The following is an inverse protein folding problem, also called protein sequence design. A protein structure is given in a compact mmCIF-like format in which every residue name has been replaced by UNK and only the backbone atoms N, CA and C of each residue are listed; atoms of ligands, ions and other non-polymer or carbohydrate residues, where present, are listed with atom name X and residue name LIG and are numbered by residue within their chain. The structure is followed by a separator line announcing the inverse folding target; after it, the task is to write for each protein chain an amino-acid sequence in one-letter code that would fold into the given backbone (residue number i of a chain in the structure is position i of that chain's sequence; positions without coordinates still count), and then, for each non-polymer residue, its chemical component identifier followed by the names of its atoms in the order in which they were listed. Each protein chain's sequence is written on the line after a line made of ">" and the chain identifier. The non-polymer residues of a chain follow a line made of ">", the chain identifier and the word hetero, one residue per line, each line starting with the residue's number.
data_IF_045817228948
#
_entry.id   IF_045817228948
#
_cell.length_a   1.000
_cell.length_b   1.000
_cell.length_c   1.000
_cell.angle_alpha   90.00
_cell.angle_beta   90.00
_cell.angle_gamma   90.00
#
_symmetry.space_group_name_H-M   'P 1'
#
loop_
_entity.id
_entity.type
_entity.pdbx_description
1 polymer ?
#
# COMPACT_ATOMS: atom_id res chain seq x y z
N UNK A 1 23.58 -5.14 5.62
CA UNK A 1 22.19 -5.45 4.28
C UNK A 1 22.46 -6.70 3.50
N UNK A 2 21.11 -7.69 3.40
CA UNK A 2 20.76 -8.67 2.67
C UNK A 2 20.69 -8.75 1.58
N UNK A 3 20.74 -9.46 0.87
CA UNK A 3 20.75 -9.63 -0.53
C UNK A 3 19.70 -10.69 -1.01
N UNK A 4 18.77 -10.89 -1.45
CA UNK A 4 17.81 -12.17 -1.33
C UNK A 4 17.02 -11.98 -3.04
N UNK A 5 16.81 -13.21 -3.39
CA UNK A 5 16.16 -13.82 -4.92
C UNK A 5 14.68 -13.60 -4.55
N UNK A 6 14.00 -12.92 -5.51
CA UNK A 6 12.42 -12.75 -5.09
C UNK A 6 11.58 -13.70 -4.52
N UNK A 7 12.34 -14.86 -5.68
CA UNK A 7 11.18 -16.34 -5.96
C UNK A 7 11.90 -17.16 -4.23
N UNK A 8 13.15 -17.09 -4.25
CA UNK A 8 13.51 -17.90 -2.15
C UNK A 8 12.72 -16.50 -1.62
N UNK A 9 12.65 -15.09 -1.46
CA UNK A 9 11.94 -14.66 -0.51
C UNK A 9 10.37 -14.87 -0.51
N UNK A 10 10.08 -15.59 -1.76
CA UNK A 10 8.59 -15.39 -1.60
C UNK A 10 8.06 -16.80 -1.07
N UNK A 11 8.84 -17.96 -1.53
CA UNK A 11 8.78 -19.21 -0.71
C UNK A 11 9.35 -18.99 0.75
N UNK A 12 10.19 -18.27 1.56
CA UNK A 12 10.57 -18.51 2.73
C UNK A 12 9.11 -17.77 3.33
N UNK A 13 8.54 -16.37 2.89
CA UNK A 13 7.22 -15.43 3.85
C UNK A 13 6.29 -16.48 3.62
N UNK A 14 6.03 -17.15 2.37
CA UNK A 14 4.78 -18.10 2.49
C UNK A 14 4.94 -19.45 3.42
N UNK A 15 6.11 -19.64 3.81
CA UNK A 15 6.36 -21.00 4.45
C UNK A 15 6.18 -20.57 5.93
N UNK A 16 6.52 -19.44 6.59
CA UNK A 16 6.48 -18.90 7.53
C UNK A 16 4.84 -18.23 7.72
N UNK A 17 4.17 -18.17 6.88
CA UNK A 17 2.78 -17.59 7.29
C UNK A 17 2.34 -18.83 7.42
N UNK A 18 2.30 -19.96 6.25
CA UNK A 18 1.56 -21.28 6.54
C UNK A 18 2.04 -21.69 8.16
N UNK A 19 3.37 -21.55 8.36
CA UNK A 19 3.58 -22.33 9.58
C UNK A 19 2.41 -22.32 10.97
N UNK A 20 2.29 -20.43 10.58
CA UNK A 20 1.77 -19.84 11.60
C UNK A 20 -0.08 -19.67 11.48
N UNK A 21 -0.41 -21.01 10.36
CA UNK A 21 -1.57 -21.32 10.34
C UNK A 21 -2.33 -20.40 9.26
N UNK A 22 -1.66 -20.14 7.96
CA UNK A 22 -2.40 -19.17 7.26
C UNK A 22 -2.47 -21.07 5.90
N UNK A 23 -3.61 -20.88 5.45
CA UNK A 23 -3.44 -22.19 4.30
C UNK A 23 -2.41 -21.77 3.52
N UNK A 24 -2.09 -23.17 2.71
CA UNK A 24 -1.18 -23.07 1.67
C UNK A 24 -1.77 -21.53 0.46
N UNK A 25 -2.63 -21.73 -0.27
CA UNK A 25 -2.42 -20.67 -0.99
C UNK A 25 -3.10 -19.56 -0.96
N UNK A 26 -2.94 -19.12 0.22
CA UNK A 26 -3.61 -17.82 0.71
C UNK A 26 -2.36 -17.06 0.96
N UNK A 27 -0.99 -18.07 2.21
CA UNK A 27 -0.06 -17.94 2.30
C UNK A 27 0.54 -17.13 1.13
N UNK A 28 1.04 -18.23 0.07
CA UNK A 28 1.37 -17.73 -1.18
C UNK A 28 0.98 -16.19 -1.54
N UNK A 29 -0.32 -16.10 -1.97
CA UNK A 29 -0.91 -14.98 -2.23
C UNK A 29 0.03 -13.96 -1.58
N UNK A 30 -0.49 -14.17 0.06
CA UNK A 30 0.17 -12.80 1.00
C UNK A 30 1.91 -12.46 1.25
N UNK A 31 2.66 -13.77 0.71
CA UNK A 31 4.16 -13.45 0.36
C UNK A 31 4.09 -13.05 -0.99
N UNK A 32 3.48 -12.75 -2.26
CA UNK A 32 3.54 -12.26 -3.08
C UNK A 32 3.17 -11.29 -3.58
N UNK A 33 2.40 -10.58 -2.71
CA UNK A 33 2.11 -9.09 -2.16
C UNK A 33 3.23 -8.50 -1.51
N UNK A 34 3.60 -8.78 -0.18
CA UNK A 34 4.87 -8.60 0.45
C UNK A 34 5.86 -8.52 -0.33
N UNK A 35 6.66 -9.38 -1.59
CA UNK A 35 7.67 -9.62 -1.96
C UNK A 35 7.25 -8.38 -3.30
N UNK A 36 6.06 -8.59 -4.04
CA UNK A 36 6.37 -7.26 -5.06
C UNK A 36 6.01 -5.66 -4.49
N UNK A 37 5.65 -5.69 -2.92
CA UNK A 37 5.94 -4.48 -2.48
C UNK A 37 7.24 -3.58 -2.12
N UNK A 38 8.19 -5.26 -2.36
CA UNK A 38 9.62 -4.68 -1.89
C UNK A 38 10.63 -4.55 -3.17
N UNK A 39 10.19 -5.18 -4.10
CA UNK A 39 10.17 -5.15 -5.40
C UNK A 39 9.92 -3.97 -6.03
N UNK A 40 8.82 -3.12 -5.76
CA UNK A 40 8.32 -1.48 -5.92
C UNK A 40 9.30 -0.73 -5.22
N UNK A 41 10.07 -0.53 -4.22
CA UNK A 41 10.47 -0.01 -2.85
C UNK A 41 9.67 0.39 -2.34
N UNK A 42 8.73 -0.22 -1.93
CA UNK A 42 7.82 -0.18 -1.04
C UNK A 42 7.86 -0.86 0.30
N UNK A 43 9.48 -0.85 0.87
CA UNK A 43 9.35 -1.62 2.04
C UNK A 43 8.91 -2.16 3.06
N UNK A 44 8.59 -0.74 3.48
CA UNK A 44 7.77 -0.66 4.33
C UNK A 44 5.97 -0.92 4.71
N UNK A 45 5.86 -1.49 3.47
CA UNK A 45 4.63 -2.48 3.07
C UNK A 45 4.81 -3.85 2.69
N UNK A 46 6.18 -4.25 2.47
CA UNK A 46 6.77 -5.94 2.29
C UNK A 46 7.18 -6.66 3.18
N UNK A 47 8.04 -7.19 3.50
CA UNK A 47 8.14 -8.87 4.31
C UNK A 47 8.63 -8.29 5.71
N UNK A 48 8.86 -7.03 5.99
CA UNK A 48 8.90 -6.46 7.25
C UNK A 48 7.44 -6.36 8.18
N UNK A 49 6.39 -7.12 7.14
CA UNK A 49 5.30 -7.03 8.27
C UNK A 49 5.04 -8.02 8.73
N UNK A 50 5.68 -8.93 8.26
CA UNK A 50 5.35 -10.75 8.56
C UNK A 50 5.54 -10.88 9.81
N UNK A 51 6.52 -10.36 10.94
CA UNK A 51 6.03 -10.68 13.01
C UNK A 51 5.42 -9.88 13.26
N UNK A 52 4.51 -8.93 12.94
CA UNK A 52 2.98 -8.07 13.01
C UNK A 52 2.13 -9.38 12.46
N UNK A 53 2.02 -9.91 11.35
CA UNK A 53 1.10 -10.83 11.15
C UNK A 53 1.43 -11.99 11.75
N UNK A 54 2.16 -12.43 11.88
CA UNK A 54 2.35 -13.61 12.59
C UNK A 54 1.89 -13.51 14.37
N UNK A 55 1.60 -12.11 14.92
CA UNK A 55 1.36 -12.00 16.32
C UNK A 55 0.02 -11.57 15.95
N UNK A 56 -0.37 -11.17 15.40
CA UNK A 56 -1.81 -10.85 14.67
C UNK A 56 -2.63 -12.04 14.90
N UNK A 57 -2.23 -13.29 14.52
CA UNK A 57 -2.54 -14.84 13.83
C UNK A 57 -2.78 -15.23 15.36
N UNK A 58 -1.91 -15.48 15.94
CA UNK A 58 -1.76 -15.60 17.73
C UNK A 58 -2.43 -14.81 18.62
N UNK A 59 -2.55 -13.13 18.29
CA UNK A 59 -3.48 -13.29 19.35
C UNK A 59 -5.17 -12.53 18.82
N UNK A 60 -5.26 -13.64 17.63
CA UNK A 60 -6.62 -13.82 17.06
C UNK A 60 -6.98 -12.59 16.61
N UNK A 61 -6.69 -11.44 16.46
CA UNK A 61 -6.83 -10.48 15.54
C UNK A 61 -6.87 -10.44 14.30
N UNK A 62 -6.35 -11.39 13.61
CA UNK A 62 -6.14 -11.62 12.00
C UNK A 62 -6.58 -13.32 11.88
N UNK A 63 -7.31 -13.63 11.28
CA UNK A 63 -8.04 -14.92 10.81
C UNK A 63 -8.29 -15.53 9.72
N UNK A 64 -7.02 -16.02 8.98
CA UNK A 64 -6.93 -16.73 8.21
C UNK A 64 -7.62 -17.64 7.81
N UNK A 65 -8.01 -17.85 6.59
CA UNK A 65 -8.83 -18.34 5.43
C UNK A 65 -10.49 -17.75 5.66
N UNK A 66 -10.64 -16.59 6.64
CA UNK A 66 -11.69 -15.64 6.14
C UNK A 66 -12.14 -15.34 4.83
N UNK A 67 -13.47 -15.09 4.47
CA UNK A 67 -13.87 -15.02 3.04
C UNK A 67 -14.64 -13.43 3.69
N UNK A 68 -14.81 -12.55 2.34
CA UNK A 68 -15.63 -11.13 2.62
C UNK A 68 -17.35 -11.70 2.57
N UNK A 69 -17.62 -11.21 3.40
CA UNK A 69 -19.77 -11.77 3.85
C UNK A 69 -20.74 -10.82 2.69
N UNK A 70 -20.85 -10.47 1.76
CA UNK A 70 -21.78 -9.68 1.14
C UNK A 70 -22.84 -9.25 2.20
N UNK A 71 -22.85 -8.00 2.53
CA UNK A 71 -24.31 -6.72 3.77
C UNK A 71 -24.86 -6.62 3.00
N UNK A 72 -24.72 -5.37 1.57
CA UNK A 72 -25.63 -4.90 0.94
C UNK A 72 -24.89 -5.06 -0.55
N UNK A 73 -25.90 -5.16 -1.80
CA UNK A 73 -25.89 -4.70 -2.86
C UNK A 73 -26.77 -3.63 -3.69
N UNK A 74 -26.11 -2.98 -4.32
CA UNK A 74 -26.81 -2.33 -5.41
C UNK A 74 -26.23 -1.97 -6.48
N UNK A 75 -27.22 -1.66 -7.45
CA UNK A 75 -26.64 -1.73 -9.04
C UNK A 75 -24.93 -1.42 -9.41
N UNK A 76 -24.65 -0.21 -8.63
CA UNK A 76 -22.92 0.19 -8.37
C UNK A 76 -22.34 0.32 -7.56
N UNK A 77 -22.36 -0.56 -6.64
CA UNK A 77 -22.26 -0.53 -4.90
C UNK A 77 -22.32 -1.72 -4.60
N UNK A 78 -21.16 -2.17 -3.56
CA UNK A 78 -21.56 -3.42 -2.58
C UNK A 78 -20.62 -2.94 -1.51
N UNK A 79 -20.71 -3.79 -0.47
CA UNK A 79 -20.63 -3.20 1.24
C UNK A 79 -20.50 -5.12 1.72
N UNK A 80 -19.08 -5.24 2.30
CA UNK A 80 -18.83 -6.46 3.11
C UNK A 80 -18.54 -6.21 4.36
N UNK A 81 -18.65 -7.16 5.33
CA UNK A 81 -17.92 -7.98 6.36
C UNK A 81 -16.53 -8.64 5.56
N UNK A 82 -15.45 -8.12 6.18
CA UNK A 82 -14.08 -8.98 5.91
C UNK A 82 -13.97 -10.16 6.87
N UNK A 83 -14.76 -10.19 8.22
CA UNK A 83 -14.53 -11.20 8.81
C UNK A 83 -13.45 -11.29 9.56
N UNK A 84 -12.03 -9.95 9.77
CA UNK A 84 -10.98 -9.98 10.12
C UNK A 84 -10.08 -11.04 9.30
N UNK A 85 -10.40 -11.03 8.23
CA UNK A 85 -9.20 -12.49 7.39
C UNK A 85 -8.43 -11.13 6.67
N UNK A 86 -7.35 -11.75 6.25
CA UNK A 86 -6.23 -10.98 5.49
C UNK A 86 -6.72 -10.11 4.40
N UNK A 87 -6.22 -9.02 5.10
CA UNK A 87 -6.78 -7.44 3.72
C UNK A 87 -6.20 -8.33 2.40
N UNK A 88 -5.18 -8.65 2.43
CA UNK A 88 -4.75 -9.26 1.31
C UNK A 88 -5.99 -9.95 0.13
N UNK A 89 -6.32 -10.61 0.60
CA UNK A 89 -7.16 -12.02 0.38
C UNK A 89 -8.62 -11.64 0.32
N UNK A 90 -9.42 -10.54 0.91
CA UNK A 90 -10.56 -10.27 1.52
C UNK A 90 -10.42 -8.79 0.03
N UNK A 91 -9.45 -7.91 -0.03
CA UNK A 91 -9.31 -7.00 -0.88
C UNK A 91 -9.52 -7.45 -2.72
N UNK A 92 -8.86 -8.13 -2.72
CA UNK A 92 -8.22 -9.30 -3.96
C UNK A 92 -9.85 -9.56 -4.35
N UNK A 93 -10.60 -10.51 -4.16
CA UNK A 93 -12.54 -11.01 -4.34
C UNK A 93 -13.12 -9.79 -4.60
N UNK A 94 -12.85 -8.83 -3.44
CA UNK A 94 -13.74 -7.63 -3.08
C UNK A 94 -13.44 -6.36 -4.74
N UNK A 95 -12.29 -6.23 -4.62
CA UNK A 95 -11.92 -5.64 -6.33
C UNK A 95 -12.38 -6.59 -7.50
N UNK A 96 -11.94 -7.64 -7.51
CA UNK A 96 -12.78 -8.36 -9.27
C UNK A 96 -14.21 -8.24 -8.72
N UNK A 97 -15.08 -7.96 -8.08
CA UNK A 97 -16.75 -7.84 -8.28
C UNK A 97 -16.21 -6.22 -8.06
N UNK A 98 -16.38 -5.38 -7.89
CA UNK A 98 -16.26 -3.82 -8.07
C UNK A 98 -15.92 -3.87 -9.86
N UNK A 99 -14.80 -4.46 -9.98
CA UNK A 99 -14.15 -4.23 -11.44
C UNK A 99 -15.79 -4.84 -12.43
N UNK A 100 -15.98 -6.30 -12.38
CA UNK A 100 -17.13 -6.61 -12.97
C UNK A 100 -18.38 -5.57 -13.04
N UNK A 101 -19.35 -4.96 -11.72
CA UNK A 101 -19.61 -4.12 -11.61
C UNK A 101 -19.49 -2.92 -12.40
N UNK A 102 -17.96 -2.77 -12.24
CA UNK A 102 -17.89 -0.98 -13.17
C UNK A 102 -17.79 -1.26 -14.83
N UNK A 103 -17.89 -2.67 -15.20
CA UNK A 103 -18.13 -2.79 -16.64
C UNK A 103 -19.49 -2.36 -16.78
N UNK A 104 -20.45 -2.86 -15.85
CA UNK A 104 -21.60 -3.06 -16.21
C UNK A 104 -22.31 -1.17 -16.32
N UNK A 105 -21.67 -1.15 -14.99
CA UNK A 105 -22.58 0.53 -14.88
C UNK A 105 -21.67 1.51 -15.25
N UNK A 106 -20.70 1.42 -15.67
CA UNK A 106 -19.83 2.55 -16.23
C UNK A 106 -19.18 2.92 -14.57
N UNK A 107 -19.43 2.55 -13.76
CA UNK A 107 -18.02 2.59 -12.25
C UNK A 107 -19.28 1.90 -11.42
N UNK A 108 -18.12 1.64 -10.64
CA UNK A 108 -18.53 0.97 -9.20
C UNK A 108 -17.62 1.22 -8.21
N UNK A 109 -18.18 1.19 -6.68
CA UNK A 109 -17.69 1.29 -6.00
C UNK A 109 -17.97 0.20 -4.51
N UNK A 110 -16.91 -0.34 -3.91
CA UNK A 110 -16.98 -0.97 -2.57
C UNK A 110 -16.54 -0.66 -1.40
N UNK A 111 -17.52 -0.83 -0.36
CA UNK A 111 -16.88 -1.03 1.25
C UNK A 111 -16.09 -2.22 1.82
N UNK A 112 -15.23 -2.22 2.76
CA UNK A 112 -14.95 -3.94 3.26
C UNK A 112 -14.94 -2.94 4.30
N UNK A 113 -15.35 -3.56 5.76
CA UNK A 113 -15.43 -3.02 7.02
C UNK A 113 -15.03 -4.33 7.91
N UNK A 114 -14.16 -4.56 9.31
CA UNK A 114 -13.46 -5.52 9.70
C UNK A 114 -12.56 -6.35 9.04
N UNK A 115 -11.57 -5.82 8.04
CA UNK A 115 -10.41 -6.17 7.39
C UNK A 115 -9.23 -5.81 8.10
N UNK A 116 -8.25 -6.70 7.79
CA UNK A 116 -7.14 -6.69 8.25
C UNK A 116 -6.25 -5.61 7.61
N UNK A 117 -4.89 -5.11 7.56
CA UNK A 117 -4.00 -4.39 6.82
C UNK A 117 -4.05 -5.12 5.09
N UNK A 118 -4.06 -4.12 4.39
CA UNK A 118 -4.45 -4.00 2.85
C UNK A 118 -2.81 -4.11 2.32
N UNK A 119 -1.82 -3.88 2.74
CA UNK A 119 -0.85 -3.80 2.42
C UNK A 119 -0.36 -2.48 1.54
N UNK A 120 0.23 -2.62 0.63
CA UNK A 120 0.61 -1.37 -0.33
C UNK A 120 -0.75 -1.08 -1.17
N UNK A 121 -1.53 0.17 -0.73
CA UNK A 121 -2.73 0.71 -1.33
C UNK A 121 -2.85 0.55 -2.89
N UNK A 122 -1.82 1.10 -3.76
CA UNK A 122 -1.69 0.93 -4.94
C UNK A 122 -1.80 -0.62 -5.89
N UNK A 123 -1.42 -1.15 -5.09
CA UNK A 123 -1.82 -2.38 -5.52
C UNK A 123 -3.06 -2.81 -5.60
N UNK A 124 -4.31 -2.71 -5.34
CA UNK A 124 -6.12 -2.60 -5.25
C UNK A 124 -6.35 -1.82 -6.79
N UNK A 125 -5.59 -0.50 -6.64
CA UNK A 125 -6.38 0.55 -7.69
C UNK A 125 -5.13 -0.13 -9.14
N UNK A 126 -3.66 -0.61 -9.03
CA UNK A 126 -3.51 -1.15 -10.03
C UNK A 126 -4.72 -2.36 -11.00
N UNK A 127 -5.00 -3.56 -10.08
CA UNK A 127 -5.82 -4.76 -10.59
C UNK A 127 -6.60 -3.79 -11.95
N UNK A 128 -7.60 -2.39 -11.72
CA UNK A 128 -8.14 -2.22 -12.39
C UNK A 128 -7.56 -2.02 -13.84
N UNK A 129 -6.06 -1.66 -13.98
CA UNK A 129 -5.39 -1.96 -15.07
C UNK A 129 -6.10 -2.62 -16.42
N UNK A 130 -6.07 -3.81 -15.67
CA UNK A 130 -5.89 -5.19 -16.25
C UNK A 130 -7.39 -5.61 -17.21
N UNK A 131 -7.90 -4.39 -16.67
CA UNK A 131 -9.71 -4.15 -17.69
C UNK A 131 -9.69 -2.91 -18.16
N UNK A 132 -8.47 -2.50 -18.47
CA UNK A 132 -8.52 -1.24 -19.15
C UNK A 132 -9.30 -0.10 -18.67
N UNK A 133 -9.34 -0.09 -17.34
CA UNK A 133 -10.24 0.59 -16.52
C UNK A 133 -9.34 1.54 -15.15
N UNK A 134 -9.58 2.97 -14.77
CA UNK A 134 -9.19 3.63 -13.88
C UNK A 134 -9.43 3.11 -12.50
N UNK A 135 -8.54 2.67 -11.83
CA UNK A 135 -8.51 2.46 -10.61
C UNK A 135 -8.05 2.75 -9.23
N UNK A 136 -9.30 2.99 -8.03
CA UNK A 136 -8.99 3.76 -6.99
C UNK A 136 -9.42 3.01 -5.35
N UNK A 137 -8.15 3.57 -4.43
CA UNK A 137 -8.29 2.22 -3.72
C UNK A 137 -8.19 3.46 -1.96
N UNK A 138 -8.34 3.17 -0.97
CA UNK A 138 -7.98 3.69 0.28
C UNK A 138 -8.52 2.83 1.17
N UNK A 139 -7.58 3.31 2.27
CA UNK A 139 -7.44 2.83 3.78
C UNK A 139 -7.31 3.86 4.44
N UNK A 140 -8.04 4.65 6.01
CA UNK A 140 -7.43 5.22 6.90
C UNK A 140 -6.52 5.28 7.70
N UNK A 141 -5.87 3.80 7.86
CA UNK A 141 -4.24 3.63 8.17
C UNK A 141 -4.09 3.99 9.87
N UNK A 142 -2.87 4.23 10.29
CA UNK A 142 -3.04 4.19 11.56
C UNK A 142 -3.11 6.32 11.99
N UNK A 143 -3.29 6.48 13.05
CA UNK A 143 -3.86 7.42 13.77
C UNK A 143 -2.25 8.51 14.00
N UNK A 144 -1.76 8.90 13.38
CA UNK A 144 -0.14 9.54 12.97
C UNK A 144 0.37 11.24 13.19
N UNK A 145 -1.41 11.82 12.42
CA UNK A 145 -0.82 12.92 12.05
C UNK A 145 -2.05 14.21 13.05
N UNK A 146 -1.87 15.50 13.30
CA UNK A 146 -1.73 16.06 14.08
C UNK A 146 -3.15 16.90 13.09
N UNK A 147 -4.13 17.26 13.36
CA UNK A 147 -4.91 18.03 12.23
C UNK A 147 -4.27 19.55 12.70
N UNK A 148 -4.31 20.09 11.02
CA UNK A 148 -4.27 21.73 11.22
C UNK A 148 -4.39 22.34 12.59
N UNK A 149 -3.56 22.97 13.19
CA UNK A 149 -3.33 24.18 14.16
C UNK A 149 -3.79 23.42 15.30
N UNK A 150 -3.21 21.74 15.39
CA UNK A 150 -3.70 20.71 16.99
C UNK A 150 -1.44 20.65 16.93
N UNK A 151 -1.75 19.86 18.04
CA UNK A 151 -0.85 18.95 17.94
C UNK A 151 -0.59 17.67 18.34
N UNK A 152 -1.96 16.83 18.72
CA UNK A 152 -2.21 15.39 19.37
C UNK A 152 -2.00 14.69 17.96
N UNK A 153 -2.23 13.59 17.97
CA UNK A 153 -2.45 12.53 16.88
C UNK A 153 -3.78 12.29 16.70
N UNK A 154 -4.79 13.02 15.58
CA UNK A 154 -6.28 12.81 15.77
C UNK A 154 -6.34 12.85 14.12
N UNK A 155 -6.08 12.45 13.55
CA UNK A 155 -5.75 12.13 12.15
C UNK A 155 -5.03 10.60 11.54
N UNK A 156 -5.56 10.32 11.02
CA UNK A 156 -5.68 8.66 10.00
C UNK A 156 -4.50 9.20 9.59
N UNK A 157 -3.42 8.39 9.15
CA UNK A 157 -2.23 9.01 7.87
C UNK A 157 -3.23 8.41 6.02
N UNK A 158 -4.75 8.33 6.14
CA UNK A 158 -5.22 8.19 5.25
C UNK A 158 -4.29 7.82 3.49
N UNK A 159 -4.12 6.90 3.30
CA UNK A 159 -3.13 6.33 2.24
C UNK A 159 -4.84 6.22 1.15
N UNK A 160 -4.21 7.10 -0.18
CA UNK A 160 -4.95 6.71 -1.45
C UNK A 160 -4.09 6.39 -2.42
N UNK A 161 -4.95 5.64 -3.16
CA UNK A 161 -4.38 4.99 -4.58
C UNK A 161 -5.31 5.55 -5.72
N UNK A 162 -4.67 5.94 -7.00
CA UNK A 162 -5.37 6.00 -7.78
C UNK A 162 -4.36 5.14 -9.44
N UNK A 163 -5.28 4.43 -10.46
CA UNK A 163 -4.42 3.82 -11.52
C UNK A 163 -4.47 3.93 -12.35
N UNK A 164 -4.08 4.55 -13.50
CA UNK A 164 -4.63 5.25 -14.96
C UNK A 164 -3.78 4.46 -15.74
N UNK A 165 -4.38 3.57 -16.86
CA UNK A 165 -3.98 3.24 -18.31
C UNK A 165 -3.33 3.89 -19.20
N UNK A 166 -2.18 4.01 -19.69
CA UNK A 166 -1.66 4.89 -21.23
C UNK A 166 -1.66 3.89 -22.08
N UNK A 167 -0.99 4.42 -22.86
CA UNK A 167 -0.80 4.24 -24.20
C UNK A 167 0.51 3.94 -24.46
N UNK A 168 1.67 4.62 -24.52
CA UNK A 168 2.93 4.09 -24.98
C UNK A 168 3.85 4.30 -23.55
N UNK A 169 3.48 5.25 -22.76
CA UNK A 169 3.75 5.13 -20.96
C UNK A 169 3.54 3.64 -20.35
N UNK A 170 4.18 3.57 -18.90
CA UNK A 170 3.40 2.81 -18.22
C UNK A 170 2.69 3.72 -17.85
N UNK A 171 1.58 2.66 -16.68
CA UNK A 171 0.35 3.06 -16.40
C UNK A 171 0.72 4.13 -15.23
N UNK A 172 0.02 5.58 -14.84
CA UNK A 172 0.07 6.16 -13.53
C UNK A 172 -0.17 5.85 -12.76
N UNK A 173 0.81 5.38 -11.50
CA UNK A 173 0.15 4.93 -10.54
C UNK A 173 0.43 6.06 -9.05
N UNK A 174 -0.42 6.95 -9.06
CA UNK A 174 -0.45 7.61 -7.28
C UNK A 174 -0.77 6.58 -6.77
N UNK A 175 -0.42 6.60 -5.68
CA UNK A 175 0.02 5.94 -3.93
C UNK A 175 0.61 6.52 -3.47
N UNK A 176 0.12 7.17 -2.01
CA UNK A 176 0.83 8.12 -1.61
C UNK A 176 0.04 8.48 -0.28
N UNK A 177 0.29 8.46 1.22
CA UNK A 177 0.15 8.57 2.32
C UNK A 177 -0.09 10.25 2.66
N UNK A 178 -1.37 10.78 3.24
CA UNK A 178 -1.74 12.01 3.52
C UNK A 178 -0.82 12.79 4.51
N UNK A 179 0.08 12.09 5.20
CA UNK A 179 1.48 12.59 5.83
C UNK A 179 1.97 12.79 4.91
N UNK A 180 3.79 13.32 5.65
CA UNK A 180 5.05 13.54 4.81
C UNK A 180 5.56 11.93 4.45
N UNK A 181 5.68 11.34 4.93
CA UNK A 181 5.99 9.70 4.77
C UNK A 181 4.95 8.64 5.92
N UNK A 182 5.12 7.41 5.07
CA UNK A 182 4.30 5.98 5.83
C UNK A 182 4.73 5.87 7.50
N UNK A 183 3.90 5.66 8.26
CA UNK A 183 4.19 5.01 9.25
C UNK A 183 5.49 4.30 9.05
N UNK A 184 5.16 3.11 8.43
CA UNK A 184 6.25 2.12 8.41
C UNK A 184 7.51 2.65 8.07
N UNK A 185 7.78 3.64 7.38
CA UNK A 185 8.92 4.06 6.97
C UNK A 185 9.56 5.32 8.08
N UNK A 186 8.72 5.40 9.01
CA UNK A 186 9.15 6.30 10.02
C UNK A 186 9.70 5.75 10.88
N UNK A 187 9.41 3.76 10.89
CA UNK A 187 9.86 3.36 11.49
C UNK A 187 11.74 2.42 11.19
N UNK A 188 11.78 2.80 9.67
CA UNK A 188 13.24 2.25 8.89
C UNK A 188 14.16 3.15 9.06
N UNK A 189 13.83 4.61 9.82
CA UNK A 189 14.19 5.95 9.50
C UNK A 189 14.80 5.56 10.74
N UNK A 190 13.89 5.07 11.53
CA UNK A 190 14.38 5.72 13.44
C UNK A 190 15.38 4.58 13.74
N UNK A 191 15.03 3.02 13.15
CA UNK A 191 15.98 2.17 13.26
C UNK A 191 17.67 2.53 12.61
N UNK A 192 17.63 3.20 11.32
CA UNK A 192 18.53 3.98 11.13
C UNK A 192 19.68 4.87 11.62
N UNK A 193 18.84 5.86 12.40
CA UNK A 193 19.14 6.90 13.06
C UNK A 193 19.09 8.02 12.30
N UNK A 194 18.47 8.39 10.99
CA UNK A 194 18.32 9.28 10.16
C UNK A 194 17.25 10.01 10.36
N UNK A 195 17.84 11.16 10.07
CA UNK A 195 16.50 12.18 10.11
C UNK A 195 16.18 12.79 9.38
N UNK A 196 14.73 13.24 9.22
CA UNK A 196 14.28 13.97 8.41
C UNK A 196 13.99 15.32 8.00
N UNK A 197 13.40 15.62 6.70
CA UNK A 197 13.52 17.54 6.91
C UNK A 197 12.50 17.94 8.37
N UNK A 198 13.37 19.08 8.21
CA UNK A 198 12.32 19.97 9.17
C UNK A 198 10.85 20.20 8.80
N UNK A 199 9.84 20.20 9.85
CA UNK A 199 8.69 20.51 9.31
C UNK A 199 7.74 19.41 9.10
N UNK A 200 8.53 18.04 9.24
CA UNK A 200 7.48 16.69 8.66
C UNK A 200 6.72 16.37 9.95
N UNK A 201 7.45 16.43 10.90
CA UNK A 201 6.99 16.11 12.83
C UNK A 201 6.91 17.49 13.75
N UNK A 202 6.51 17.43 15.06
CA UNK A 202 6.17 17.89 15.59
C UNK A 202 6.42 17.24 16.78
N UNK A 203 6.76 17.72 17.53
CA UNK A 203 7.21 17.34 19.12
C UNK A 203 5.57 17.68 19.73
N UNK A 204 6.10 17.30 21.74
CA UNK A 204 4.51 17.16 22.09
C UNK A 204 4.23 18.57 22.56
N UNK A 205 4.68 19.43 22.17
CA UNK A 205 5.13 21.28 22.81
C UNK A 205 4.36 21.87 21.31
N UNK A 206 4.62 21.07 20.16
CA UNK A 206 4.03 21.37 18.59
C UNK A 206 5.19 22.30 18.06
N UNK A 207 6.43 21.68 18.47
CA UNK A 207 7.46 22.11 18.09
C UNK A 207 8.27 21.62 16.93
N UNK A 208 8.61 22.03 15.64
CA UNK A 208 9.45 20.94 14.70
C UNK A 208 9.99 20.49 15.18
N UNK A 209 9.96 19.04 14.79
CA UNK A 209 10.97 18.42 15.26
C UNK A 209 11.82 17.67 13.98
N UNK A 210 12.90 16.35 13.43
CA UNK A 210 13.56 15.95 12.82
C UNK A 210 13.85 14.70 12.91
N UNK A 211 13.93 14.14 14.10
CA UNK A 211 14.28 12.89 14.56
C UNK A 211 12.77 11.60 14.65
N UNK A 212 12.63 11.09 14.07
CA UNK A 212 11.68 10.05 13.99
C UNK A 212 11.63 9.07 14.96
N UNK A 213 12.69 9.01 15.79
CA UNK A 213 13.20 7.69 16.58
C UNK A 213 11.63 8.06 18.21
N UNK A 214 11.54 9.78 18.30
CA UNK A 214 10.51 10.32 19.18
C UNK A 214 8.94 9.82 18.80
N UNK A 215 8.51 9.76 17.40
CA UNK A 215 7.17 9.09 17.30
C UNK A 215 7.51 7.47 16.84
N UNK A 216 8.12 6.65 17.10
CA UNK A 216 8.37 5.30 17.58
C UNK A 216 7.98 5.31 19.21
N UNK A 217 8.53 6.16 20.06
CA UNK A 217 8.25 6.24 21.72
C UNK A 217 6.63 6.57 21.68
N UNK A 218 6.31 7.09 20.82
CA UNK A 218 4.69 7.35 21.31
C UNK A 218 3.97 8.79 21.00
N UNK A 219 5.18 9.89 20.85
CA UNK A 219 5.42 11.69 21.44
C UNK A 219 5.51 12.10 19.86
N UNK A 220 5.16 13.16 19.89
CA UNK A 220 4.88 13.81 18.55
C UNK A 220 3.95 13.76 17.91
N UNK A 221 4.06 14.34 16.54
CA UNK A 221 2.88 13.75 15.69
C UNK A 221 3.20 14.36 14.65
N UNK A 222 3.33 13.47 13.25
CA UNK A 222 3.29 13.88 11.69
C UNK A 222 2.41 15.30 11.05
N UNK A 223 2.79 16.30 10.63
CA UNK A 223 2.01 17.12 9.96
C UNK A 223 1.08 16.87 9.31
N UNK A 224 -0.12 17.34 8.23
CA UNK A 224 -0.57 16.88 7.27
C UNK A 224 0.08 17.25 6.06
N UNK A 225 0.35 16.62 4.68
CA UNK A 225 0.43 17.06 3.36
C UNK A 225 0.46 18.00 3.26
N UNK A 226 1.84 19.09 3.19
CA UNK A 226 1.68 20.71 3.06
C UNK A 226 2.28 21.44 3.71
N UNK A 227 2.35 20.31 5.03
CA UNK A 227 3.51 20.72 6.33
C UNK A 227 3.02 22.25 6.77
N UNK A 228 3.93 22.63 7.12
CA UNK A 228 3.23 24.45 8.16
C UNK A 228 2.85 25.46 6.94
N UNK A 229 3.04 25.08 5.65
CA UNK A 229 2.46 26.23 5.12
C UNK A 229 1.33 25.84 4.19
N UNK A 230 0.87 24.33 4.00
CA UNK A 230 -0.65 23.79 3.14
C UNK A 230 -1.13 22.81 4.07
N UNK A 231 -0.98 22.62 5.00
CA UNK A 231 -1.64 21.30 5.52
C UNK A 231 -3.09 21.40 5.82
N UNK A 232 -3.15 21.95 5.91
CA UNK A 232 -4.43 22.03 5.58
C UNK A 232 -5.69 21.35 4.55
N UNK A 233 -4.55 21.70 3.60
CA UNK A 233 -5.06 20.98 2.57
C UNK A 233 -4.95 19.26 2.71
N UNK A 234 -3.68 19.08 2.91
CA UNK A 234 -3.78 17.43 3.32
C UNK A 234 -4.89 17.14 4.31
N UNK A 235 -4.69 17.99 5.33
CA UNK A 235 -5.61 17.63 6.49
C UNK A 235 -7.26 17.16 5.81
N UNK A 236 -7.90 18.16 5.15
CA UNK A 236 -9.52 18.14 4.21
C UNK A 236 -9.22 16.83 3.42
N UNK A 237 -8.44 16.40 2.11
CA UNK A 237 -8.33 15.39 1.85
C UNK A 237 -8.13 13.99 2.87
N UNK A 238 -7.32 14.09 3.72
CA UNK A 238 -7.40 13.09 4.75
C UNK A 238 -9.10 13.03 5.96
N UNK A 239 -8.94 13.65 5.63
CA UNK A 239 -10.66 14.18 6.41
C UNK A 239 -11.43 12.94 5.05
N UNK A 240 -11.69 13.24 4.32
CA UNK A 240 -12.52 13.14 2.97
C UNK A 240 -12.16 11.17 2.87
N UNK A 241 -10.83 11.10 2.78
CA UNK A 241 -10.75 9.58 2.77
C UNK A 241 -11.55 8.95 4.11
N UNK A 242 -10.95 9.28 5.13
CA UNK A 242 -11.28 8.62 6.53
C UNK A 242 -12.76 8.78 6.04
N UNK A 243 -14.00 9.44 5.83
CA UNK A 243 -14.94 9.73 5.85
C UNK A 243 -15.61 8.15 5.27
N UNK A 244 -15.11 8.05 3.90
CA UNK A 244 -14.93 6.80 2.71
C UNK A 244 -14.93 5.62 3.83
N UNK A 245 -13.72 5.53 3.87
CA UNK A 245 -13.12 4.40 4.30
C UNK A 245 -13.53 4.13 5.80
N UNK A 246 -14.12 4.96 7.06
CA UNK A 246 -14.15 4.89 8.38
C UNK A 246 -16.33 5.11 8.47
N UNK A 247 -16.45 5.91 8.83
CA UNK A 247 -17.80 6.37 9.07
C UNK A 247 -19.04 5.79 7.74
N UNK A 248 -18.76 5.99 6.60
CA UNK A 248 -19.25 5.04 5.48
C UNK A 248 -19.67 3.45 5.68
N UNK A 249 -18.91 3.65 6.29
CA UNK A 249 -18.44 1.74 6.56
C UNK A 249 -19.25 1.12 7.80
N UNK A 250 -19.19 2.01 8.86
CA UNK A 250 -19.74 2.12 10.36
C UNK A 250 -19.15 1.80 10.97
N UNK A 251 -17.74 2.47 10.56
CA UNK A 251 -16.45 2.70 11.71
C UNK A 251 -16.19 3.60 11.92
N UNK A 252 -15.37 4.27 13.05
CA UNK A 252 -15.32 5.13 13.78
C UNK A 252 -13.32 5.42 13.80
N UNK A 253 -12.74 5.50 13.11
CA UNK A 253 -11.17 5.63 13.13
C UNK A 253 -10.73 6.78 14.34
N UNK A 254 -10.51 6.90 15.30
CA UNK A 254 -9.56 7.31 16.45
C UNK A 254 -8.83 7.11 16.90
N UNK A 255 -8.09 7.59 17.71
CA UNK A 255 -6.60 7.28 18.64
C UNK A 255 -7.17 5.93 19.42
N UNK A 256 -8.31 5.45 20.21
CA UNK A 256 -8.73 4.86 20.64
C UNK A 256 -9.38 3.69 20.22
N UNK A 257 -8.91 3.58 19.04
CA UNK A 257 -9.48 2.59 18.15
C UNK A 257 -8.80 1.98 17.13
N UNK A 258 -7.68 0.98 17.48
CA UNK A 258 -6.44 0.93 16.50
C UNK A 258 -6.82 0.40 15.14
N UNK A 259 -5.84 0.90 14.46
CA UNK A 259 -5.69 0.53 12.69
C UNK A 259 -6.45 -0.96 12.04
N UNK A 260 -6.11 -1.50 13.14
CA UNK A 260 -6.69 -2.89 12.10
C UNK A 260 -8.29 -3.49 12.55
N UNK A 261 -9.10 -1.67 13.04
CA UNK A 261 -10.28 -2.14 12.81
C UNK A 261 -10.68 -1.10 11.77
N UNK A 262 -10.05 -0.93 10.79
CA UNK A 262 -10.66 0.43 10.11
C UNK A 262 -11.49 -0.72 8.51
N UNK A 263 -11.98 0.31 7.60
CA UNK A 263 -12.46 -0.14 6.54
C UNK A 263 -11.70 0.26 5.68
N UNK A 264 -12.33 -0.15 4.29
CA UNK A 264 -11.10 -0.25 3.00
C UNK A 264 -12.35 0.10 1.85
N UNK A 265 -12.27 1.14 1.31
CA UNK A 265 -12.81 1.86 0.09
C UNK A 265 -12.32 1.52 -1.32
N UNK A 266 -12.60 0.88 -2.17
CA UNK A 266 -12.26 0.16 -3.72
C UNK A 266 -13.37 0.56 -4.32
N UNK A 267 -12.77 1.02 -5.88
CA UNK A 267 -13.49 1.69 -6.49
C UNK A 267 -12.71 1.79 -8.31
N UNK A 268 -13.73 1.61 -9.18
CA UNK A 268 -13.09 1.80 -10.62
C UNK A 268 -14.32 2.45 -11.61
N UNK A 269 -13.41 3.12 -12.36
CA UNK A 269 -14.50 3.73 -13.78
C UNK A 269 -14.04 3.15 -14.77
N UNK A 270 -15.21 2.60 -15.52
CA UNK A 270 -14.82 2.11 -16.81
C UNK A 270 -14.72 3.03 -17.90
N UNK A 271 -13.51 2.90 -18.72
CA UNK A 271 -12.99 4.37 -19.87
C UNK A 271 -14.18 4.51 -20.76
N UNK A 272 -14.49 3.74 -21.41
CA UNK A 272 -15.61 3.28 -22.25
C UNK A 272 -16.82 3.49 -22.12
N UNK A 273 -17.20 4.10 -20.66
CA UNK A 273 -18.36 4.85 -20.61
C UNK A 273 -18.58 6.27 -20.52
N UNK A 274 -17.27 6.47 -20.67
CA UNK A 274 -17.18 8.07 -20.90
C UNK A 274 -16.52 8.75 -22.51
N UNK A 275 -15.37 7.88 -23.04
CA UNK A 275 -14.89 8.00 -24.29
C UNK A 275 -13.85 6.49 -24.77
N UNK A 276 -13.90 6.79 -26.04
CA UNK A 276 -13.34 5.70 -26.25
C UNK A 276 -11.91 5.64 -25.66
N UNK A 277 -11.60 3.74 -25.27
CA UNK A 277 -10.00 3.31 -24.69
C UNK A 277 -9.22 4.26 -25.14
N UNK A 278 -8.72 4.31 -26.53
CA UNK A 278 -7.41 4.76 -27.53
C UNK A 278 -7.24 5.99 -26.96
N UNK A 279 -8.15 6.82 -27.41
CA UNK A 279 -8.83 8.35 -27.59
C UNK A 279 -8.25 8.50 -25.74
N UNK A 280 -8.71 8.07 -24.66
CA UNK A 280 -8.09 8.59 -23.42
C UNK A 280 -6.62 8.07 -23.03
N UNK A 281 -6.18 6.71 -23.52
CA UNK A 281 -5.28 6.68 -23.73
C UNK A 281 -3.95 7.59 -24.49
N UNK A 282 -4.46 8.49 -25.80
CA UNK A 282 -3.47 9.29 -26.00
C UNK A 282 -3.74 10.33 -25.58
N UNK A 283 -4.56 10.64 -24.63
CA UNK A 283 -4.61 12.12 -24.06
C UNK A 283 -3.83 12.17 -22.95
N UNK A 284 -3.61 11.00 -22.19
CA UNK A 284 -3.02 10.59 -20.89
C UNK A 284 -1.35 10.90 -21.22
N UNK A 285 -1.00 10.12 -22.72
CA UNK A 285 0.07 10.08 -23.08
C UNK A 285 0.43 11.35 -23.32
N UNK A 286 -0.27 12.37 -24.22
CA UNK A 286 -0.52 13.65 -24.76
C UNK A 286 0.15 14.60 -23.33
N UNK A 287 -0.70 14.37 -22.28
CA UNK A 287 -0.67 15.22 -21.23
C UNK A 287 0.90 14.60 -20.61
N UNK A 288 1.67 13.57 -20.63
CA UNK A 288 2.69 13.23 -19.71
C UNK A 288 3.77 14.05 -21.22
N UNK A 289 3.73 14.12 -21.74
CA UNK A 289 4.69 14.40 -22.63
C UNK A 289 4.68 16.02 -22.81
N UNK A 290 3.52 17.11 -22.62
CA UNK A 290 3.92 18.25 -22.46
C UNK A 290 4.27 17.85 -20.92
N UNK A 291 4.34 17.76 -19.79
CA UNK A 291 4.57 17.40 -18.49
C UNK A 291 5.91 17.09 -18.72
N UNK A 292 6.52 16.19 -19.40
CA UNK A 292 8.24 15.96 -19.84
C UNK A 292 8.81 16.93 -20.37
N UNK A 293 8.33 17.76 -21.28
CA UNK A 293 8.26 18.99 -21.79
C UNK A 293 9.32 20.04 -21.41
N UNK A 294 8.60 20.81 -19.97
CA UNK A 294 9.05 21.33 -19.20
C UNK A 294 10.37 21.51 -18.70
N UNK A 295 11.05 22.67 -19.02
CA UNK A 295 12.32 23.10 -18.33
C UNK A 295 12.78 22.40 -17.24
N UNK A 296 13.50 21.98 -17.04
CA UNK A 296 14.16 21.49 -15.50
C UNK A 296 14.75 22.75 -14.40
N UNK A 297 13.84 22.50 -13.43
CA UNK A 297 14.75 23.11 -12.07
C UNK A 297 15.71 22.67 -11.52
N UNK A 298 16.62 23.55 -11.76
CA UNK A 298 18.03 23.32 -11.12
C UNK A 298 17.89 22.23 -9.95
N UNK A 299 19.25 21.34 -10.09
CA UNK A 299 19.12 20.11 -9.37
C UNK A 299 17.89 18.99 -9.85
N UNK A 300 17.67 18.68 -10.71
CA UNK A 300 16.94 17.55 -11.18
C UNK A 300 17.07 17.55 -12.38
N UNK A 301 17.11 16.42 -12.80
CA UNK A 301 17.80 15.40 -14.07
C UNK A 301 16.81 15.09 -14.97
N UNK A 302 15.78 14.75 -14.51
CA UNK A 302 14.28 14.55 -15.18
C UNK A 302 13.01 15.09 -14.49
N UNK A 303 12.18 14.74 -15.17
CA UNK A 303 10.59 14.81 -14.70
C UNK A 303 9.92 13.51 -14.73
N UNK A 304 9.69 13.29 -13.46
CA UNK A 304 8.69 11.50 -13.35
C UNK A 304 7.46 12.05 -12.99
N UNK A 305 6.50 10.81 -13.49
CA UNK A 305 5.11 10.74 -13.51
C UNK A 305 5.14 9.94 -12.57
N UNK A 306 3.50 9.86 -11.56
CA UNK A 306 3.71 8.91 -10.51
C UNK A 306 3.59 7.63 -11.11
N UNK A 307 4.36 6.39 -10.36
CA UNK A 307 4.90 5.42 -10.46
C UNK A 307 5.39 4.81 -11.48
N UNK A 308 6.16 5.94 -12.33
CA UNK A 308 8.13 5.70 -12.47
C UNK A 308 8.62 5.18 -11.24
N UNK A 309 8.88 5.87 -10.44
CA UNK A 309 10.41 5.43 -9.75
C UNK A 309 9.95 4.02 -8.97
N UNK A 310 8.73 3.74 -9.05
CA UNK A 310 8.43 2.04 -8.48
C UNK A 310 8.46 0.98 -9.82
N UNK A 311 8.33 1.48 -11.00
CA UNK A 311 8.37 0.72 -12.27
C UNK A 311 9.79 0.20 -12.08
N UNK A 312 10.98 1.46 -12.09
CA UNK A 312 12.36 1.91 -12.57
C UNK A 312 12.55 0.44 -11.25
N UNK A 313 12.30 0.50 -10.31
CA UNK A 313 12.48 -0.22 -8.71
C UNK A 313 12.27 -1.58 -8.97
N UNK A 314 11.31 -1.91 -9.21
CA UNK A 314 10.58 -3.27 -9.39
C UNK A 314 11.65 -3.41 -11.05
N UNK A 315 11.98 -3.36 -11.98
CA UNK A 315 12.86 -3.75 -13.02
C UNK A 315 14.70 -3.69 -12.39
N UNK A 316 14.89 -3.00 -11.70
CA UNK A 316 16.34 -2.77 -10.71
C UNK A 316 16.09 -3.85 -10.15
N UNK A 317 15.20 -4.16 -8.45
CA UNK A 317 15.41 -4.91 -7.54
C UNK A 317 14.85 -6.76 -8.43
N UNK A 318 14.06 -6.45 -9.41
CA UNK A 318 14.43 -7.60 -9.88
C UNK A 318 15.77 -8.60 -10.76
N UNK A 319 16.62 -7.53 -11.29
CA UNK A 319 17.80 -8.18 -11.94
C UNK A 319 18.99 -8.21 -10.60
N UNK A 320 18.61 -7.06 -9.78
CA UNK A 320 19.43 -7.01 -8.85
C UNK A 320 19.33 -8.06 -7.13
N UNK A 321 18.07 -8.21 -7.18
CA UNK A 321 18.10 -8.97 -6.34
C UNK A 321 17.30 -7.89 -4.79
N UNK A 322 16.54 -8.77 -3.84
CA UNK A 322 16.24 -7.59 -2.88
C UNK A 322 17.24 -7.45 -1.50
N UNK A 323 16.87 -6.00 -1.47
CA UNK A 323 18.30 -5.53 -0.29
C UNK A 323 17.09 -5.10 0.93
N UNK A 324 17.45 -5.98 1.93
CA UNK A 324 16.84 -5.79 3.09
C UNK A 324 17.66 -5.25 4.27
N UNK A 325 17.01 -4.63 5.06
CA UNK A 325 18.08 -4.15 6.30
C UNK A 325 18.68 -5.22 7.56
N UNK A 326 19.43 -5.51 7.71
CA UNK A 326 20.36 -6.50 8.73
C UNK A 326 18.91 -7.17 9.86
N UNK A 327 18.31 -5.38 10.58
CA UNK A 327 17.91 -5.55 11.64
C UNK A 327 15.90 -6.18 11.31
N UNK A 328 15.91 -5.56 10.14
CA UNK A 328 14.32 -5.90 9.58
C UNK A 328 14.47 -7.11 9.19
N UNK A 329 15.48 -7.86 8.46
CA UNK A 329 15.58 -9.35 8.45
C UNK A 329 15.83 -9.82 9.43
N UNK A 330 16.81 -9.77 10.87
CA UNK A 330 16.86 -10.24 11.58
C UNK A 330 15.64 -10.57 12.85
N UNK A 331 14.80 -9.86 12.82
CA UNK A 331 13.01 -10.21 12.86
C UNK A 331 12.83 -10.86 12.47
N UNK A 332 12.48 -10.69 11.06
CA UNK A 332 12.08 -11.98 10.38
C UNK A 332 12.89 -13.34 10.45
N UNK A 333 14.10 -13.54 10.52
CA UNK A 333 14.94 -14.63 11.11
C UNK A 333 14.29 -15.53 12.68
N UNK A 334 14.38 -14.15 13.45
CA UNK A 334 13.76 -14.72 15.09
C UNK A 334 12.67 -15.07 14.57
N UNK A 335 11.62 -14.77 14.09
CA UNK A 335 10.26 -15.23 14.10
C UNK A 335 10.17 -16.42 13.41
N UNK A 336 11.07 -16.61 12.10
CA UNK A 336 11.35 -17.95 11.75
C UNK A 336 11.17 -19.36 12.64
N UNK A 337 12.63 -19.01 12.97
CA UNK A 337 13.00 -19.84 14.11
C UNK A 337 12.57 -20.27 15.16
N UNK A 338 11.57 -19.24 16.13
CA UNK A 338 10.65 -19.66 16.54
C UNK A 338 9.91 -20.20 16.65
N UNK A 339 8.92 -19.86 15.22
CA UNK A 339 7.77 -21.09 14.47
C UNK A 339 8.39 -22.55 14.11
N UNK A 340 10.40 -22.42 14.11
CA UNK A 340 10.42 -23.83 13.43
C UNK A 340 10.63 -24.09 12.02
N UNK A 341 10.89 -22.84 11.79
CA UNK A 341 10.94 -22.66 9.98
C UNK A 341 12.66 -22.43 9.56
N UNK A 342 13.17 -23.60 9.08
CA UNK A 342 14.76 -23.43 9.16
C UNK A 342 15.05 -22.74 7.79
N UNK A 343 15.49 -21.20 7.43
CA UNK A 343 15.59 -20.05 6.99
C UNK A 343 16.84 -20.54 6.06
N UNK A 344 18.15 -21.62 6.43
CA UNK A 344 18.84 -21.96 5.57
C UNK A 344 18.25 -22.69 3.87
N UNK A 345 16.98 -23.31 4.41
CA UNK A 345 16.86 -23.83 2.56
C UNK A 345 16.28 -23.09 1.80
N UNK A 346 15.72 -21.66 2.24
CA UNK A 346 15.10 -20.77 1.22
C UNK A 346 16.23 -19.68 1.12
N UNK A 347 17.43 -19.65 2.11
CA UNK A 347 18.45 -18.08 1.38
C UNK A 347 19.60 -18.96 0.62
N UNK A 348 19.20 -18.62 -0.91
CA UNK A 348 19.87 -18.68 -1.91
C UNK A 348 20.26 -17.67 -2.20
N UNK A 349 21.66 -17.61 -3.04
CA UNK A 349 22.08 -16.23 -3.97
C UNK A 349 21.17 -15.87 -5.07
N UNK A 350 21.15 -14.46 -5.49
CA UNK A 350 20.21 -13.91 -6.35
C UNK A 350 19.85 -14.49 -7.87
N UNK A 351 19.01 -15.03 -7.94
CA UNK A 351 18.86 -15.54 -9.37
C UNK A 351 18.05 -14.69 -10.33
N UNK A 352 17.77 -14.96 -11.54
CA UNK A 352 16.77 -14.18 -12.63
C UNK A 352 15.45 -13.96 -12.21
N UNK A 353 15.19 -12.79 -12.47
CA UNK A 353 13.75 -12.58 -12.24
C UNK A 353 13.20 -13.25 -12.88
N UNK A 354 11.58 -13.98 -12.68
CA UNK A 354 10.39 -14.39 -13.44
C UNK A 354 9.46 -13.30 -13.16
N UNK A 355 9.75 -12.65 -14.18
CA UNK A 355 8.28 -11.99 -14.22
C UNK A 355 7.25 -11.94 -15.30
N UNK A 356 7.13 -13.39 -15.24
CA UNK A 356 5.67 -14.08 -15.29
C UNK A 356 4.65 -14.80 -14.52
N UNK A 357 5.44 -14.61 -13.15
CA UNK A 357 4.44 -14.43 -11.76
C UNK A 357 3.30 -13.67 -11.81
N UNK A 358 2.26 -14.59 -11.34
CA UNK A 358 0.74 -13.79 -11.73
C UNK A 358 1.16 -12.28 -10.82
N UNK A 359 1.83 -12.13 -9.89
CA UNK A 359 2.01 -11.12 -9.26
C UNK A 359 2.48 -9.75 -9.79
N UNK A 360 3.18 -10.18 -10.90
CA UNK A 360 3.93 -8.95 -11.64
C UNK A 360 3.11 -8.52 -12.89
N UNK A 361 2.06 -8.99 -13.23
CA UNK A 361 0.91 -9.17 -14.12
C UNK A 361 0.19 -8.08 -13.88
N UNK A 362 0.52 -7.03 -14.64
CA UNK A 362 -0.07 -6.23 -15.54
C UNK A 362 -0.03 -7.03 -17.29
N UNK A 363 -1.22 -7.10 -17.83
CA UNK A 363 -1.40 -7.88 -18.84
C UNK A 363 0.21 -7.38 -19.76
N UNK A 364 0.25 -7.74 -20.55
CA UNK A 364 1.98 -7.91 -21.47
C UNK A 364 1.57 -6.65 -22.02
N UNK A 365 0.63 -6.13 -22.25
CA UNK A 365 1.11 -4.24 -22.73
C UNK A 365 1.74 -3.75 -22.26
N UNK A 366 2.09 -4.28 -20.58
CA UNK A 366 2.77 -2.49 -19.93
C UNK A 366 4.06 -3.32 -19.53
N UNK A 367 4.47 -4.49 -19.77
CA UNK A 367 6.08 -4.98 -20.37
C UNK A 367 6.97 -3.92 -20.81
#
# INVERSE_FOLDING_TARGET
>A
MVVIDDASLRKFTSKILAVAGTEPEEADWVADCLVLSNLKGVDSHGVQQIPGYVKAIEDGGLKPGSRPTLIRERAATTFYDGNWGYGYSIAREVIDRTLEKAREAGSAFSGIRNVHHIGRVGKWAEMALDRDMIGIASQPGGVYIAPWGGIDRKLPIAPIALAVPCGKYKPIVVDMSLGPIAGGRTGILAVRGQKVPPGWYIDDEGKPHNDPAIFHEGKGAQLPLGQEGLGYKGMALSMMINLLAGPLLGHIVTKDKPFNRCGVFLGAIDIEAFTPLETFKEGVDALIDDMKSSRLAPGFDEIMVPGEPEWRELEKRGREGLYLDDKIFGSILETAERLGVDSSKYLVKPGKLDISHPSYTLKDKYR
#
